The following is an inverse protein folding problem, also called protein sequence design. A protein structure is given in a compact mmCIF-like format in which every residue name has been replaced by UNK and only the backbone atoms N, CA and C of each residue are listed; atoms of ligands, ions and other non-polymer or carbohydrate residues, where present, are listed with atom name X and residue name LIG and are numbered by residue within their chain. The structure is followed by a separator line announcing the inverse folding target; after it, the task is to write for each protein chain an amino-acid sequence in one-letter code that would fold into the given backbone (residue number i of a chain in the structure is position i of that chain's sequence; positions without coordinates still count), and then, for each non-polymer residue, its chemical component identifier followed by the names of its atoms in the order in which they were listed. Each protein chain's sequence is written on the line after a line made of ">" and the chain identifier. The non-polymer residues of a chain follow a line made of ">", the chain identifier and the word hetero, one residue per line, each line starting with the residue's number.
data_IF_474926533475
#
_entry.id   IF_474926533475
#
_cell.length_a   1.000
_cell.length_b   1.000
_cell.length_c   1.000
_cell.angle_alpha   90.00
_cell.angle_beta   90.00
_cell.angle_gamma   90.00
#
_symmetry.space_group_name_H-M   'P 1'
#
loop_
_entity.id
_entity.type
_entity.pdbx_description
1 polymer ?
#
# COMPACT_ATOMS: atom_id res chain seq x y z
N UNK A 1 10.82 9.82 41.04
CA UNK A 1 11.42 10.64 40.23
C UNK A 1 11.83 11.12 38.94
N UNK A 2 11.98 9.93 38.22
CA UNK A 2 11.64 10.29 36.99
C UNK A 2 10.10 10.53 36.35
N UNK A 3 9.12 9.98 37.00
CA UNK A 3 7.93 10.23 37.28
C UNK A 3 7.07 11.70 37.34
N UNK A 4 8.34 12.44 37.56
CA UNK A 4 8.17 14.31 38.04
C UNK A 4 8.83 15.01 37.09
N UNK A 5 9.46 14.67 36.22
CA UNK A 5 10.25 15.35 34.78
C UNK A 5 11.35 15.67 35.72
N UNK A 6 12.02 15.83 36.98
CA UNK A 6 13.16 16.85 37.41
C UNK A 6 14.46 15.96 36.87
N UNK A 7 14.90 16.75 35.65
CA UNK A 7 15.96 16.25 35.32
C UNK A 7 17.05 17.16 36.04
N UNK A 8 16.89 17.89 37.15
CA UNK A 8 17.82 18.36 37.94
C UNK A 8 18.19 17.28 39.10
N UNK A 9 17.38 16.71 39.30
CA UNK A 9 16.95 15.44 40.52
C UNK A 9 17.88 14.13 40.14
N UNK A 10 17.58 14.17 38.76
CA UNK A 10 18.16 13.11 38.33
C UNK A 10 19.99 13.43 37.78
N UNK A 11 19.97 14.69 37.71
CA UNK A 11 21.78 15.01 37.88
C UNK A 11 22.59 14.73 39.05
N UNK A 12 21.81 15.49 39.76
CA UNK A 12 22.66 15.11 41.11
C UNK A 12 22.48 14.14 41.64
N UNK A 13 21.46 13.21 41.73
CA UNK A 13 21.51 11.28 41.84
C UNK A 13 22.68 10.88 41.33
N UNK A 14 23.13 10.99 39.56
CA UNK A 14 24.08 10.76 39.20
C UNK A 14 25.00 10.79 39.44
N UNK A 15 25.69 12.17 40.06
CA UNK A 15 26.59 12.83 40.44
C UNK A 15 26.81 12.41 41.75
N UNK A 16 25.98 11.77 42.92
CA UNK A 16 26.24 11.82 44.00
C UNK A 16 26.08 10.06 43.82
N UNK A 17 26.08 9.15 43.15
CA UNK A 17 25.98 8.06 42.89
C UNK A 17 26.60 6.97 41.93
N UNK A 18 27.33 7.77 40.98
CA UNK A 18 27.61 7.42 39.99
C UNK A 18 26.89 6.75 38.69
N UNK A 19 27.52 6.42 37.83
CA UNK A 19 26.92 6.39 36.42
C UNK A 19 26.04 5.03 36.74
N UNK A 20 26.55 4.11 37.36
CA UNK A 20 26.19 2.73 38.23
C UNK A 20 24.66 2.48 38.01
N UNK A 21 24.07 3.50 38.62
CA UNK A 21 22.49 3.37 39.15
C UNK A 21 21.81 3.41 37.92
N UNK A 22 22.32 3.51 36.82
CA UNK A 22 21.14 4.03 35.62
C UNK A 22 21.05 2.34 34.72
N UNK A 23 21.76 1.25 35.28
CA UNK A 23 22.12 0.06 35.37
C UNK A 23 21.30 -0.79 36.26
N UNK A 24 20.87 -0.41 37.28
CA UNK A 24 20.04 -0.88 38.37
C UNK A 24 18.92 -1.08 38.02
N UNK A 25 17.70 -2.22 38.34
CA UNK A 25 16.62 -2.55 38.38
C UNK A 25 15.65 -2.09 39.31
N UNK A 26 14.45 -1.86 38.72
CA UNK A 26 13.20 -1.79 40.56
C UNK A 26 12.81 -3.30 40.86
N UNK A 27 11.70 -3.67 41.43
CA UNK A 27 11.22 -4.37 41.50
C UNK A 27 10.59 -5.22 41.08
N UNK A 28 10.18 -4.53 39.59
CA UNK A 28 9.61 -5.14 38.67
C UNK A 28 10.45 -5.84 37.63
N UNK A 29 12.01 -5.67 37.90
CA UNK A 29 12.89 -5.80 36.95
C UNK A 29 13.23 -4.67 35.72
N UNK A 30 12.27 -3.37 36.04
CA UNK A 30 12.54 -2.48 35.01
C UNK A 30 13.59 -1.36 35.40
N UNK A 31 14.58 -0.95 34.38
CA UNK A 31 15.31 0.08 34.55
C UNK A 31 15.21 1.18 34.54
N UNK A 32 15.50 2.26 35.22
CA UNK A 32 15.37 3.82 34.82
C UNK A 32 15.74 4.45 33.19
N UNK A 33 16.09 3.71 32.39
CA UNK A 33 15.92 4.46 30.90
C UNK A 33 14.23 3.89 30.47
N UNK A 34 14.05 2.78 30.78
CA UNK A 34 12.65 1.92 30.79
C UNK A 34 11.29 3.07 30.98
N UNK A 35 11.31 3.67 32.11
CA UNK A 35 10.52 4.92 32.37
C UNK A 35 10.59 5.49 32.20
N UNK A 36 11.69 6.49 31.50
CA UNK A 36 11.86 7.38 30.70
C UNK A 36 11.37 7.14 29.38
N UNK A 37 11.53 6.15 28.52
CA UNK A 37 10.93 6.35 27.60
C UNK A 37 9.18 5.93 27.84
N UNK A 38 8.97 5.29 28.41
CA UNK A 38 7.05 5.70 28.19
C UNK A 38 6.71 6.67 29.36
N UNK A 39 7.64 7.44 30.05
CA UNK A 39 7.08 9.12 30.11
C UNK A 39 6.92 10.06 28.82
N UNK A 40 8.01 9.58 27.80
CA UNK A 40 7.70 10.79 26.71
C UNK A 40 9.01 11.61 27.20
N UNK A 41 9.99 11.67 28.45
CA UNK A 41 10.78 12.22 29.11
C UNK A 41 11.99 12.45 28.19
N UNK A 42 12.41 13.00 27.31
CA UNK A 42 13.33 13.12 25.83
C UNK A 42 14.94 13.76 26.43
N UNK A 43 14.93 14.91 27.36
CA UNK A 43 15.51 15.54 28.33
C UNK A 43 16.27 14.45 29.15
N UNK A 44 15.60 13.46 29.76
CA UNK A 44 16.00 12.89 30.89
C UNK A 44 17.27 11.08 29.86
N UNK A 45 16.51 10.68 28.81
CA UNK A 45 16.60 10.06 27.41
C UNK A 45 18.11 10.58 27.20
N UNK A 46 18.30 11.81 26.82
CA UNK A 46 19.52 12.14 26.25
C UNK A 46 20.78 12.31 27.58
N UNK A 47 19.88 12.76 28.72
CA UNK A 47 20.93 12.72 29.81
C UNK A 47 21.16 11.38 30.52
N UNK A 48 20.58 10.49 29.87
CA UNK A 48 21.00 8.96 30.24
C UNK A 48 22.29 8.86 29.22
N UNK A 49 21.79 8.76 28.14
CA UNK A 49 22.82 8.73 27.02
C UNK A 49 23.76 9.58 27.08
N UNK A 50 24.15 10.69 27.21
CA UNK A 50 25.23 11.37 28.05
C UNK A 50 26.01 10.60 29.25
N UNK A 51 25.43 9.98 29.71
CA UNK A 51 26.39 9.10 31.08
C UNK A 51 26.59 7.97 30.63
N UNK A 52 26.36 7.58 29.36
CA UNK A 52 26.82 5.95 28.81
C UNK A 52 25.86 4.77 29.45
N UNK A 53 24.36 4.76 29.37
CA UNK A 53 23.56 4.06 30.27
C UNK A 53 23.14 3.12 29.25
N UNK A 54 23.18 1.93 29.57
CA UNK A 54 22.97 0.66 28.73
C UNK A 54 21.67 0.65 27.78
N UNK A 55 21.47 1.21 26.99
CA UNK A 55 20.34 1.82 25.81
C UNK A 55 19.31 0.54 25.80
N UNK A 56 20.16 -0.92 25.39
CA UNK A 56 19.73 -2.21 24.95
C UNK A 56 19.42 -2.99 25.74
N UNK A 57 18.99 -2.39 27.65
CA UNK A 57 19.30 -3.80 28.33
C UNK A 57 17.80 -4.30 28.48
N UNK A 58 17.49 -5.67 28.66
CA UNK A 58 15.85 -6.54 28.62
C UNK A 58 15.63 -5.71 29.90
N UNK A 59 14.72 -5.34 30.09
CA UNK A 59 14.00 -6.22 31.71
C UNK A 59 13.97 -7.31 32.03
N UNK A 60 13.87 -7.49 33.63
CA UNK A 60 14.25 -9.03 33.95
C UNK A 60 12.83 -9.04 33.92
N UNK A 61 11.81 -8.70 34.04
CA UNK A 61 10.21 -9.28 33.68
C UNK A 61 9.61 -10.43 32.83
N UNK A 62 9.16 -10.85 32.75
CA UNK A 62 8.63 -12.01 32.35
C UNK A 62 8.48 -11.66 30.31
N UNK A 63 8.41 -10.35 30.52
CA UNK A 63 8.57 -10.48 29.04
C UNK A 63 9.55 -9.50 28.03
N UNK A 64 10.32 -9.39 29.35
CA UNK A 64 11.79 -8.61 28.79
C UNK A 64 11.91 -7.85 27.87
N UNK A 65 10.76 -6.28 27.72
CA UNK A 65 11.04 -5.43 26.55
C UNK A 65 12.38 -4.89 26.87
N UNK A 66 12.58 -4.20 25.56
CA UNK A 66 13.96 -3.49 25.61
C UNK A 66 13.03 -1.75 26.00
N UNK A 67 14.22 -0.73 26.30
CA UNK A 67 13.33 0.68 26.38
C UNK A 67 13.02 0.99 24.92
N UNK A 68 12.98 0.73 24.13
CA UNK A 68 12.74 1.32 22.68
C UNK A 68 11.43 0.67 22.06
N UNK A 69 10.51 -0.42 22.64
CA UNK A 69 9.30 -1.12 22.92
C UNK A 69 8.83 -0.31 23.70
N UNK A 70 8.88 0.39 24.71
CA UNK A 70 8.56 1.21 25.83
C UNK A 70 8.03 2.56 25.24
N UNK A 71 9.10 2.99 24.18
CA UNK A 71 8.38 4.49 23.31
C UNK A 71 7.65 3.88 22.39
N UNK A 72 7.66 3.20 21.97
CA UNK A 72 6.96 2.27 20.68
C UNK A 72 5.39 2.35 21.84
N UNK A 73 5.07 1.91 22.18
CA UNK A 73 3.87 1.46 23.10
C UNK A 73 3.07 3.04 23.73
N UNK A 74 3.75 4.09 23.47
CA UNK A 74 3.25 5.41 23.41
C UNK A 74 3.15 6.19 22.34
N UNK A 75 4.08 5.90 21.58
CA UNK A 75 4.14 6.51 19.93
C UNK A 75 5.30 7.90 20.28
N UNK A 76 6.16 7.82 21.06
CA UNK A 76 7.49 8.65 20.87
C UNK A 76 8.26 8.93 20.07
N UNK A 77 8.54 9.26 18.79
CA UNK A 77 9.25 8.99 17.58
C UNK A 77 10.66 10.04 17.49
N UNK A 78 10.71 11.08 18.73
CA UNK A 78 12.10 11.75 19.03
C UNK A 78 12.61 10.68 19.66
N UNK A 79 12.27 9.65 20.67
CA UNK A 79 12.78 8.59 21.77
C UNK A 79 13.43 7.67 20.87
N UNK A 80 12.35 7.49 20.11
CA UNK A 80 12.36 6.12 19.30
C UNK A 80 14.04 6.48 18.65
N UNK A 81 14.13 7.75 17.40
CA UNK A 81 15.19 8.05 16.89
C UNK A 81 16.38 8.14 17.77
N UNK A 82 16.45 8.95 18.61
CA UNK A 82 17.63 9.10 19.61
C UNK A 82 18.09 7.52 20.18
N UNK A 83 17.17 6.93 20.58
CA UNK A 83 17.85 5.20 20.63
C UNK A 83 18.51 4.43 19.08
N UNK A 84 17.82 4.55 18.26
CA UNK A 84 18.54 3.97 16.84
C UNK A 84 19.64 4.63 16.83
N UNK A 85 20.00 6.08 16.45
CA UNK A 85 20.71 6.87 16.50
C UNK A 85 22.39 6.48 17.37
N UNK A 86 21.59 6.16 18.43
CA UNK A 86 22.92 5.75 20.03
C UNK A 86 22.76 3.84 19.48
N UNK A 87 22.85 3.41 18.70
CA UNK A 87 23.17 1.57 18.22
C UNK A 87 22.39 0.69 19.29
N UNK A 88 21.15 1.48 19.49
CA UNK A 88 19.84 0.07 19.38
C UNK A 88 19.68 -0.47 18.23
N UNK A 89 19.51 -1.60 18.26
CA UNK A 89 19.05 -2.02 16.64
C UNK A 89 17.89 -2.07 16.53
N UNK A 90 17.16 -1.62 15.54
CA UNK A 90 15.62 -1.50 14.97
C UNK A 90 14.65 -2.24 15.09
N UNK A 91 15.23 -3.87 15.00
CA UNK A 91 14.52 -5.06 15.12
C UNK A 91 14.88 -6.01 16.20
N UNK A 92 15.28 -5.22 17.37
CA UNK A 92 15.72 -5.48 18.69
C UNK A 92 14.30 -6.84 19.14
N UNK A 93 14.22 -7.77 19.93
CA UNK A 93 12.91 -8.27 20.14
C UNK A 93 12.88 -8.68 21.64
N UNK A 94 12.14 -8.54 22.23
CA UNK A 94 11.67 -8.98 23.84
C UNK A 94 12.03 -10.85 23.65
N UNK A 95 11.45 -11.03 24.94
CA UNK A 95 11.15 -12.46 25.52
C UNK A 95 9.94 -13.25 24.46
N UNK A 96 8.78 -12.01 23.60
CA UNK A 96 8.32 -13.22 23.01
C UNK A 96 8.36 -13.00 21.63
N UNK A 97 9.82 -12.37 21.33
CA UNK A 97 9.95 -12.02 19.28
C UNK A 97 9.26 -11.27 19.19
N UNK A 98 8.64 -10.17 19.87
CA UNK A 98 8.24 -8.89 18.87
C UNK A 98 9.44 -7.90 19.36
N UNK A 99 9.19 -7.51 17.93
CA UNK A 99 9.97 -6.00 17.52
C UNK A 99 8.75 -4.75 17.85
N UNK A 100 10.10 -3.61 18.12
CA UNK A 100 9.37 -1.94 18.15
C UNK A 100 8.09 -2.16 17.21
N UNK A 101 8.26 -2.60 15.89
CA UNK A 101 7.58 -2.30 14.78
C UNK A 101 6.24 -3.11 15.16
N UNK A 102 6.18 -4.23 15.84
CA UNK A 102 4.94 -5.06 16.05
C UNK A 102 4.54 -4.70 17.58
N UNK A 103 5.14 -4.16 18.34
CA UNK A 103 4.65 -2.86 19.25
C UNK A 103 3.71 -2.05 19.09
N UNK A 104 5.05 -0.86 18.75
CA UNK A 104 4.26 0.26 17.70
C UNK A 104 2.71 -0.41 17.03
N UNK A 105 2.29 -1.13 16.46
CA UNK A 105 1.34 -2.18 16.29
C UNK A 105 0.24 -2.70 16.68
N UNK A 106 0.46 -3.45 18.12
CA UNK A 106 -0.42 -3.61 18.93
C UNK A 106 -0.97 -2.24 19.69
N UNK A 107 -0.53 -1.28 19.55
CA UNK A 107 -1.09 -0.23 20.71
C UNK A 107 -1.30 1.28 19.08
N UNK A 108 -1.38 0.96 18.09
CA UNK A 108 -2.05 1.77 17.11
C UNK A 108 -1.05 2.82 16.63
N UNK A 109 -0.19 2.91 16.87
CA UNK A 109 0.64 4.19 16.81
C UNK A 109 1.36 4.31 15.18
N UNK A 110 0.49 5.05 14.22
CA UNK A 110 0.72 4.90 12.79
C UNK A 110 1.92 5.81 12.70
N UNK A 111 2.21 6.95 13.39
CA UNK A 111 3.26 7.82 12.58
C UNK A 111 4.56 6.93 13.58
N UNK A 112 4.72 6.24 14.66
CA UNK A 112 5.86 5.51 15.02
C UNK A 112 6.02 4.08 13.65
N UNK A 113 5.08 3.82 13.77
CA UNK A 113 4.90 1.92 12.49
C UNK A 113 5.62 2.87 11.25
N UNK A 114 5.25 3.95 11.04
CA UNK A 114 5.90 4.90 9.49
C UNK A 114 6.90 5.37 9.47
N UNK A 115 7.69 5.58 11.05
CA UNK A 115 8.89 6.29 10.81
C UNK A 115 10.05 5.22 11.07
N UNK A 116 9.57 4.06 11.46
CA UNK A 116 10.33 2.53 11.72
C UNK A 116 10.57 1.84 10.76
N UNK A 117 9.61 1.88 9.58
CA UNK A 117 9.47 0.99 8.07
C UNK A 117 10.56 2.00 7.19
N UNK A 118 10.34 3.28 7.46
CA UNK A 118 10.87 4.47 7.02
C UNK A 118 13.08 4.42 7.11
N UNK A 119 13.04 3.70 8.38
CA UNK A 119 14.24 3.44 8.42
C UNK A 119 14.45 2.21 7.96
N UNK A 120 14.03 1.03 8.10
CA UNK A 120 14.51 0.01 7.23
C UNK A 120 14.36 -0.85 8.23
N UNK A 121 12.71 -0.99 9.26
CA UNK A 121 12.53 -1.98 9.75
C UNK A 121 11.98 -3.58 9.40
N UNK A 122 12.04 -4.75 9.57
CA UNK A 122 11.82 -5.93 9.17
C UNK A 122 10.29 -5.66 8.90
N UNK A 123 9.55 -5.91 7.76
CA UNK A 123 8.47 -6.04 7.15
C UNK A 123 7.90 -7.73 7.64
N UNK A 124 8.94 -9.01 7.51
CA UNK A 124 8.83 -9.80 7.54
C UNK A 124 8.38 -10.50 9.26
N UNK A 125 9.13 -9.90 9.77
CA UNK A 125 9.66 -10.15 11.53
C UNK A 125 7.74 -10.63 11.99
N UNK A 126 7.55 -11.69 12.89
CA UNK A 126 6.95 -12.29 13.28
C UNK A 126 7.12 -12.60 15.10
N UNK A 127 6.36 -12.50 15.23
CA UNK A 127 6.20 -12.90 17.10
C UNK A 127 6.24 -14.75 17.14
N UNK A 128 6.43 -14.96 18.57
CA UNK A 128 6.18 -16.43 18.69
C UNK A 128 5.13 -16.92 18.63
N UNK A 129 3.94 -16.73 18.31
CA UNK A 129 2.57 -17.08 17.49
C UNK A 129 2.80 -16.82 16.04
N UNK A 130 3.92 -16.44 15.69
CA UNK A 130 4.03 -16.21 14.10
C UNK A 130 3.08 -14.80 13.37
N UNK A 131 2.70 -14.29 14.41
CA UNK A 131 1.59 -13.28 13.99
C UNK A 131 2.76 -11.70 13.52
N UNK A 132 2.92 -11.20 12.43
CA UNK A 132 3.10 -9.27 11.92
C UNK A 132 2.60 -9.06 12.66
N UNK A 133 3.44 -7.74 12.48
CA UNK A 133 2.18 -6.09 12.77
C UNK A 133 1.61 -6.13 11.84
N UNK A 134 1.49 -6.91 10.89
CA UNK A 134 -0.31 -6.59 10.15
C UNK A 134 -1.74 -7.43 11.19
N UNK A 135 -0.88 -8.47 11.26
CA UNK A 135 -1.81 -9.50 12.00
C UNK A 135 -2.43 -8.44 13.35
N UNK A 136 -1.43 -8.34 13.83
CA UNK A 136 -1.73 -7.47 15.58
C UNK A 136 -2.93 -6.33 14.96
N UNK A 137 -2.17 -5.45 14.17
CA UNK A 137 -3.25 -4.22 13.56
C UNK A 137 -4.37 -4.90 13.48
N UNK A 138 -4.40 -5.73 12.63
CA UNK A 138 -6.06 -6.71 11.42
C UNK A 138 -6.84 -6.57 13.25
N UNK A 139 -6.01 -7.25 14.30
CA UNK A 139 -6.54 -7.94 15.61
C UNK A 139 -7.24 -6.79 16.79
N UNK A 140 -6.23 -5.90 16.07
CA UNK A 140 -6.84 -4.61 17.66
C UNK A 140 -7.47 -3.72 16.76
N UNK A 141 -7.78 -3.75 15.42
CA UNK A 141 -8.57 -3.21 14.60
C UNK A 141 -8.24 -1.86 14.40
N UNK A 142 -6.99 -1.81 14.00
CA UNK A 142 -6.41 -0.23 13.67
C UNK A 142 -6.37 0.13 12.47
N UNK A 143 -7.36 0.17 11.93
CA UNK A 143 -7.83 0.46 10.18
C UNK A 143 -6.73 1.17 9.26
N UNK A 144 -6.13 2.29 10.10
CA UNK A 144 -5.20 3.72 9.41
C UNK A 144 -3.64 2.56 9.29
N UNK A 145 -3.57 1.69 10.40
CA UNK A 145 -1.96 0.71 10.60
C UNK A 145 -2.08 -0.54 9.29
N UNK A 146 -3.62 -0.70 9.38
CA UNK A 146 -3.74 -1.91 8.57
C UNK A 146 -3.61 -1.58 6.80
N UNK A 147 -4.06 -0.37 6.52
CA UNK A 147 -3.91 0.16 5.32
C UNK A 147 -2.63 0.74 5.37
N UNK A 148 -1.46 1.02 5.96
CA UNK A 148 -0.37 1.52 6.13
C UNK A 148 0.51 0.34 6.01
N UNK A 149 0.28 -0.55 6.46
CA UNK A 149 1.61 -1.90 6.40
C UNK A 149 1.50 -2.56 4.84
N UNK A 150 -0.44 -2.61 3.97
CA UNK A 150 -0.59 -3.19 3.24
C UNK A 150 0.00 -1.95 2.06
N UNK A 151 -0.03 -0.81 2.27
CA UNK A 151 0.77 0.12 1.07
C UNK A 151 2.50 0.16 1.73
N UNK A 152 2.88 -0.55 2.58
CA UNK A 152 4.48 -0.79 2.36
C UNK A 152 4.96 -2.34 2.03
N UNK A 153 3.81 -3.21 1.78
CA UNK A 153 4.29 -4.20 0.90
C UNK A 153 4.18 -5.76 1.94
N UNK A 154 3.23 -5.42 3.14
CA UNK A 154 3.47 -6.64 3.68
C UNK A 154 2.25 -7.68 3.38
N UNK A 155 2.33 -8.73 3.15
CA UNK A 155 1.65 -9.71 2.47
C UNK A 155 0.66 -9.93 3.27
N UNK A 156 -0.77 -9.75 2.82
CA UNK A 156 -2.12 -10.08 3.12
C UNK A 156 -2.54 -11.35 3.64
N UNK A 157 -1.83 -12.07 2.77
CA UNK A 157 -2.69 -13.33 2.97
C UNK A 157 -1.28 -14.71 3.74
N UNK A 158 -0.61 -13.83 4.41
CA UNK A 158 0.45 -14.19 5.31
C UNK A 158 -0.05 -15.11 6.78
N UNK A 159 0.23 -16.25 6.72
CA UNK A 159 -0.49 -17.06 8.53
C UNK A 159 0.51 -16.78 9.18
N UNK A 160 -0.42 -16.92 10.45
CA UNK A 160 -0.02 -17.52 11.87
C UNK A 160 0.55 -18.81 11.95
N UNK A 161 0.63 -19.34 13.46
CA UNK A 161 1.14 -20.55 14.02
C UNK A 161 -0.79 -21.53 13.54
N UNK A 162 -1.95 -20.67 14.11
CA UNK A 162 -2.87 -21.36 13.92
C UNK A 162 -3.62 -21.30 12.56
N UNK A 163 -2.78 -20.87 11.45
CA UNK A 163 -3.40 -20.93 9.76
C UNK A 163 -4.39 -19.48 9.63
N UNK A 164 -4.29 -18.63 10.65
CA UNK A 164 -5.14 -17.34 10.33
C UNK A 164 -4.29 -16.66 9.82
N UNK A 165 -4.47 -15.63 8.44
CA UNK A 165 -4.36 -14.69 8.19
C UNK A 165 -5.47 -13.81 8.42
N UNK A 166 -4.22 -12.55 8.17
CA UNK A 166 -4.94 -10.80 8.76
C UNK A 166 -6.33 -10.77 8.84
N UNK A 167 -7.01 -11.08 7.66
CA UNK A 167 -8.79 -10.91 7.53
C UNK A 167 -9.58 -11.24 8.22
N UNK A 168 -8.72 -12.79 8.61
CA UNK A 168 -9.38 -14.17 9.86
C UNK A 168 -9.49 -12.80 11.10
N UNK A 169 -8.44 -11.90 11.44
CA UNK A 169 -8.35 -11.73 12.86
C UNK A 169 -9.04 -10.21 12.72
N UNK A 170 -9.14 -9.72 11.72
CA UNK A 170 -9.98 -8.31 11.18
C UNK A 170 -11.16 -8.62 11.46
N UNK A 171 -12.04 -10.00 11.34
CA UNK A 171 -13.44 -10.45 11.26
C UNK A 171 -13.75 -10.81 12.89
N UNK A 172 -12.48 -11.04 13.50
CA UNK A 172 -12.49 -11.06 15.08
C UNK A 172 -12.45 -10.02 15.83
N UNK A 173 -11.95 -8.69 15.24
CA UNK A 173 -11.64 -7.51 15.96
C UNK A 173 -13.27 -6.25 15.91
N UNK A 174 -13.95 -7.03 14.89
CA UNK A 174 -15.27 -6.04 14.22
C UNK A 174 -15.06 -5.04 14.10
N UNK A 175 -13.89 -4.71 13.85
CA UNK A 175 -13.76 -3.25 12.68
C UNK A 175 -13.75 -3.62 10.99
N UNK A 176 -14.89 -3.07 10.48
CA UNK A 176 -15.38 -3.18 9.07
C UNK A 176 -14.32 -2.39 8.33
N UNK A 177 -13.71 -1.33 8.64
CA UNK A 177 -12.52 -0.56 7.99
C UNK A 177 -11.75 -1.65 7.64
N UNK A 178 -11.10 -2.04 8.61
CA UNK A 178 -10.07 -3.43 8.82
C UNK A 178 -10.29 -4.13 7.51
N UNK A 179 -11.43 -4.92 7.64
CA UNK A 179 -11.96 -5.97 6.76
C UNK A 179 -12.13 -5.24 5.20
N UNK A 180 -12.63 -3.99 5.14
CA UNK A 180 -12.62 -3.25 4.12
C UNK A 180 -10.72 -3.22 2.99
N UNK A 181 -9.94 -2.42 3.92
CA UNK A 181 -8.59 -2.28 3.86
C UNK A 181 -8.51 -3.41 3.03
N UNK A 182 -8.23 -4.75 3.51
CA UNK A 182 -7.68 -5.78 3.10
C UNK A 182 -8.38 -6.82 2.64
N UNK A 183 -9.71 -5.96 1.90
CA UNK A 183 -10.79 -6.81 0.48
C UNK A 183 -10.10 -5.83 -0.55
N UNK A 184 -9.45 -4.65 -0.92
CA UNK A 184 -8.61 -3.96 -1.70
C UNK A 184 -7.81 -4.73 -2.43
N UNK A 185 -7.08 -5.89 -1.42
CA UNK A 185 -6.02 -6.98 -2.01
C UNK A 185 -6.29 -8.05 -2.64
N UNK A 186 -7.81 -8.02 -2.95
CA UNK A 186 -8.10 -9.49 -3.42
C UNK A 186 -7.85 -10.90 -2.91
N UNK A 187 -7.82 -10.45 -1.75
CA UNK A 187 -7.37 -11.20 -0.31
C UNK A 187 -8.36 -13.00 -0.06
N UNK A 188 -8.15 -13.72 -0.42
CA UNK A 188 -9.12 -15.04 -0.27
C UNK A 188 -9.79 -15.36 1.08
N UNK A 189 -10.97 -15.14 1.26
CA UNK A 189 -11.68 -15.13 2.05
C UNK A 189 -12.87 -16.51 2.19
N UNK A 190 -11.84 -17.62 1.39
CA UNK A 190 -12.80 -18.93 1.61
C UNK A 190 -11.47 -19.60 2.12
N UNK A 191 -10.83 -18.87 2.40
CA UNK A 191 -9.70 -19.79 3.34
C UNK A 191 -10.23 -20.43 4.80
N UNK A 192 -9.28 -21.61 5.53
CA UNK A 192 -9.89 -21.40 6.58
C UNK A 192 -8.79 -21.78 8.14
N UNK A 193 -8.78 -21.30 9.10
CA UNK A 193 -7.59 -21.59 9.81
C UNK A 193 -7.34 -23.27 10.47
N UNK A 194 -6.52 -23.68 11.14
CA UNK A 194 -6.74 -24.81 11.99
C UNK A 194 -8.10 -25.47 12.03
N UNK A 195 -8.21 -24.39 12.78
CA UNK A 195 -9.57 -25.01 13.78
C UNK A 195 -10.85 -25.63 12.13
N UNK A 196 -10.59 -24.93 11.40
CA UNK A 196 -11.84 -25.07 9.82
C UNK A 196 -12.78 -23.97 10.07
N UNK A 197 -12.74 -23.01 10.36
CA UNK A 197 -13.30 -21.64 10.48
C UNK A 197 -12.76 -21.04 9.24
N UNK A 198 -13.89 -20.12 8.50
CA UNK A 198 -13.54 -19.17 7.50
C UNK A 198 -13.73 -17.92 8.59
N UNK A 199 -13.00 -16.40 7.83
CA UNK A 199 -13.32 -15.36 8.58
C UNK A 199 -14.98 -14.92 8.72
N UNK A 200 -15.50 -15.33 7.76
CA UNK A 200 -17.10 -15.16 7.46
C UNK A 200 -17.70 -15.88 9.03
N UNK A 201 -16.99 -16.98 9.17
CA UNK A 201 -17.70 -17.66 10.56
C UNK A 201 -17.37 -17.26 11.40
N UNK A 202 -15.99 -16.80 11.59
CA UNK A 202 -15.42 -16.01 12.55
C UNK A 202 -16.24 -14.23 13.07
N UNK A 203 -16.67 -14.09 11.92
CA UNK A 203 -17.74 -12.54 12.10
C UNK A 203 -19.08 -12.80 12.60
N UNK A 204 -19.48 -14.07 12.04
CA UNK A 204 -20.83 -14.36 12.51
C UNK A 204 -20.55 -15.02 14.09
N UNK A 205 -19.61 -15.62 14.55
CA UNK A 205 -19.52 -16.37 16.04
C UNK A 205 -19.18 -14.97 16.95
N UNK A 206 -18.75 -14.10 16.54
CA UNK A 206 -18.96 -12.72 17.27
C UNK A 206 -20.06 -11.61 16.86
N UNK A 207 -21.51 -12.02 16.34
CA UNK A 207 -22.63 -11.59 16.18
C UNK A 207 -21.93 -9.77 15.28
N UNK A 208 -20.77 -9.68 14.21
CA UNK A 208 -20.58 -8.57 13.79
C UNK A 208 -21.53 -8.39 12.47
N UNK A 209 -22.83 -7.74 12.59
CA UNK A 209 -23.80 -8.18 10.97
C UNK A 209 -23.20 -7.16 10.23
N UNK A 210 -22.66 -6.10 10.22
CA UNK A 210 -22.15 -5.47 9.40
C UNK A 210 -21.00 -5.81 8.68
N UNK A 211 -19.89 -6.80 9.47
CA UNK A 211 -18.96 -7.54 8.57
C UNK A 211 -19.66 -8.73 7.72
N UNK A 212 -20.50 -9.24 8.57
CA UNK A 212 -20.88 -10.55 7.85
C UNK A 212 -22.21 -9.99 6.03
N UNK A 213 -23.01 -9.09 6.57
CA UNK A 213 -23.69 -8.51 5.65
C UNK A 213 -22.44 -8.20 4.55
N UNK A 214 -21.13 -7.22 4.43
CA UNK A 214 -20.30 -6.99 3.46
C UNK A 214 -19.40 -7.91 3.36
N UNK A 215 -19.31 -9.15 3.94
CA UNK A 215 -18.48 -10.58 2.92
C UNK A 215 -19.95 -11.22 2.57
N UNK A 216 -20.82 -10.97 3.23
CA UNK A 216 -22.57 -11.62 2.19
C UNK A 216 -22.30 -10.83 0.69
N UNK A 217 -22.49 -9.89 0.68
CA UNK A 217 -22.08 -8.76 -0.62
C UNK A 217 -21.46 -9.19 -1.14
N UNK A 218 -20.32 -9.13 -0.73
CA UNK A 218 -18.47 -9.74 -1.70
C UNK A 218 -18.74 -10.87 -2.47
N UNK A 219 -19.23 -11.95 -1.07
CA UNK A 219 -19.44 -13.68 -1.54
C UNK A 219 -20.41 -13.69 -2.56
N UNK A 220 -21.62 -13.44 -2.30
CA UNK A 220 -22.59 -12.65 -3.40
C UNK A 220 -22.11 -12.05 -4.56
N UNK A 221 -21.52 -12.84 -5.81
CA UNK A 221 -21.50 -12.32 -6.94
C UNK A 221 -23.03 -12.71 -7.25
N UNK A 222 -23.86 -12.39 -7.19
CA UNK A 222 -24.86 -11.95 -8.00
C UNK A 222 -24.72 -10.79 -9.52
N UNK A 223 -24.45 -11.01 -10.08
CA UNK A 223 -24.39 -10.23 -11.14
C UNK A 223 -25.91 -9.65 -11.30
N UNK A 224 -26.06 -8.70 -10.98
CA UNK A 224 -27.34 -7.95 -11.27
C UNK A 224 -27.29 -7.33 -13.11
N UNK A 225 -27.21 -8.22 -13.95
CA UNK A 225 -26.94 -7.85 -14.83
C UNK A 225 -27.96 -6.78 -15.31
N UNK A 226 -27.44 -5.10 -15.33
CA UNK A 226 -28.01 -4.41 -15.63
C UNK A 226 -28.01 -4.19 -17.36
N UNK A 227 -28.80 -4.07 -18.32
CA UNK A 227 -28.81 -3.71 -20.13
C UNK A 227 -28.07 -3.10 -20.17
N UNK A 228 -27.81 -1.94 -19.10
CA UNK A 228 -26.77 -0.49 -19.00
C UNK A 228 -25.06 -1.58 -19.14
N UNK A 229 -24.84 -2.63 -18.27
CA UNK A 229 -23.70 -3.28 -18.14
C UNK A 229 -23.17 -3.77 -19.01
N UNK A 230 -23.93 -4.66 -19.75
CA UNK A 230 -24.26 -5.55 -21.23
C UNK A 230 -23.97 -4.38 -22.14
N UNK A 231 -24.52 -3.69 -22.76
CA UNK A 231 -24.32 -2.57 -23.54
C UNK A 231 -23.06 -1.28 -23.71
N UNK A 232 -22.98 -0.78 -22.32
CA UNK A 232 -22.40 0.32 -22.01
C UNK A 232 -20.70 -0.42 -20.73
N UNK A 233 -20.72 -1.50 -20.51
CA UNK A 233 -19.51 -1.97 -19.70
C UNK A 233 -19.55 -1.25 -18.44
N UNK A 234 -19.00 -2.17 -17.48
CA UNK A 234 -18.86 -1.32 -16.33
C UNK A 234 -17.92 0.02 -16.22
N UNK A 235 -18.38 0.99 -15.41
CA UNK A 235 -17.39 1.96 -14.91
C UNK A 235 -15.80 1.83 -15.42
N UNK A 236 -15.92 2.28 -15.96
CA UNK A 236 -14.14 1.85 -16.61
C UNK A 236 -13.77 1.45 -17.80
N UNK A 237 -14.38 0.35 -17.92
CA UNK A 237 -14.49 -0.79 -18.97
C UNK A 237 -15.24 -0.09 -20.37
N UNK A 238 -15.42 0.84 -20.86
CA UNK A 238 -16.65 0.72 -21.40
C UNK A 238 -16.36 0.58 -23.04
N UNK A 239 -15.80 -0.67 -23.53
CA UNK A 239 -15.63 -1.43 -24.63
C UNK A 239 -17.54 -1.42 -25.68
N UNK A 240 -18.22 -1.66 -25.17
CA UNK A 240 -19.86 -1.85 -26.12
C UNK A 240 -20.20 -0.65 -26.65
N UNK A 241 -19.93 0.44 -26.57
CA UNK A 241 -20.68 1.41 -27.76
C UNK A 241 -19.73 1.30 -28.93
N UNK A 242 -17.68 1.37 -28.75
CA UNK A 242 -17.31 1.27 -30.02
C UNK A 242 -17.63 -0.48 -30.57
N UNK A 243 -17.91 -1.29 -29.95
CA UNK A 243 -18.25 -2.56 -30.43
C UNK A 243 -19.35 -2.03 -31.26
N UNK A 244 -20.86 -1.75 -31.05
CA UNK A 244 -21.39 -1.63 -31.28
C UNK A 244 -21.46 -0.50 -32.72
N UNK A 245 -20.71 0.32 -32.49
CA UNK A 245 -20.37 1.46 -33.95
C UNK A 245 -19.45 0.72 -35.07
N UNK A 246 -18.54 -0.46 -34.58
CA UNK A 246 -17.90 -1.13 -35.27
C UNK A 246 -18.86 -2.56 -36.30
N UNK A 247 -19.85 -3.10 -35.62
CA UNK A 247 -20.77 -3.54 -35.69
C UNK A 247 -21.78 -3.15 -37.06
N UNK A 248 -21.95 -1.80 -37.18
CA UNK A 248 -23.14 -1.45 -37.40
C UNK A 248 -22.59 -0.67 -38.95
N UNK A 249 -20.76 0.07 -38.64
CA UNK A 249 -19.83 0.06 -39.99
C UNK A 249 -19.66 -1.36 -40.95
N UNK A 250 -19.46 -2.13 -40.20
CA UNK A 250 -19.27 -3.52 -41.12
C UNK A 250 -20.53 -4.39 -41.66
N UNK A 251 -21.37 -4.56 -40.79
CA UNK A 251 -22.71 -5.08 -41.36
C UNK A 251 -23.91 -3.98 -41.93
N UNK A 252 -24.02 -2.71 -41.74
CA UNK A 252 -24.46 -2.16 -42.20
C UNK A 252 -24.31 -0.99 -42.88
N UNK A 253 -23.05 -0.46 -42.97
CA UNK A 253 -22.54 0.72 -42.98
C UNK A 253 -22.13 0.51 -44.83
N UNK A 254 -21.08 -0.84 -44.81
CA UNK A 254 -20.09 -1.09 -45.74
C UNK A 254 -21.34 -1.99 -46.87
N UNK A 255 -21.80 -2.92 -46.29
CA UNK A 255 -23.05 -3.66 -47.19
C UNK A 255 -24.35 -2.79 -48.23
N UNK A 256 -24.77 -1.26 -46.98
CA UNK A 256 -25.63 -0.29 -48.06
C UNK A 256 -24.83 0.17 -48.71
N UNK A 257 -23.11 0.89 -48.83
CA UNK A 257 -22.77 1.58 -49.02
C UNK A 257 -22.31 0.73 -50.88
N UNK A 258 -21.95 -0.63 -50.43
CA UNK A 258 -21.83 -1.05 -51.72
C UNK A 258 -22.68 -1.10 -52.46
N UNK A 259 -23.89 -1.93 -52.19
CA UNK A 259 -25.10 -2.70 -52.82
C UNK A 259 -26.21 -1.88 -53.47
N UNK A 260 -26.28 -0.58 -52.80
CA UNK A 260 -27.24 0.90 -52.87
C UNK A 260 -26.23 2.11 -53.19
N UNK A 261 -25.29 2.40 -52.94
CA UNK A 261 -24.74 3.93 -52.80
C UNK A 261 -23.83 4.02 -54.05
N UNK A 262 -23.17 3.27 -54.60
CA UNK A 262 -22.84 2.80 -55.55
C UNK A 262 -23.14 2.72 -56.62
N UNK A 263 -23.90 1.95 -57.13
CA UNK A 263 -24.47 1.44 -58.23
C UNK A 263 -25.43 2.58 -58.96
N UNK A 264 -25.69 4.02 -58.40
CA UNK A 264 -26.55 4.88 -58.32
C UNK A 264 -25.58 6.01 -58.51
N UNK A 265 -24.69 6.02 -57.90
CA UNK A 265 -23.70 7.79 -57.65
C UNK A 265 -22.64 7.49 -58.80
N UNK A 266 -21.70 6.12 -59.15
CA UNK A 266 -20.78 6.07 -59.38
C UNK A 266 -20.37 6.57 -60.79
N UNK A 267 -21.47 6.82 -61.57
CA UNK A 267 -21.65 7.27 -62.88
C UNK A 267 -21.24 8.80 -62.95
N UNK A 268 -21.89 9.74 -61.55
CA UNK A 268 -21.59 11.22 -61.79
C UNK A 268 -20.48 11.90 -60.95
N UNK A 269 -20.11 10.88 -59.68
CA UNK A 269 -18.89 11.42 -58.41
C UNK A 269 -17.98 10.07 -58.71
N UNK A 270 -17.37 9.48 -59.58
CA UNK A 270 -16.70 8.50 -59.20
C UNK A 270 -15.28 8.96 -58.34
N UNK A 271 -14.82 10.28 -58.43
CA UNK A 271 -13.89 10.74 -57.62
C UNK A 271 -14.34 10.63 -56.24
N UNK A 272 -15.10 10.60 -56.03
CA UNK A 272 -15.61 10.93 -54.51
C UNK A 272 -15.39 9.53 -54.08
N UNK A 273 -15.92 8.29 -54.82
CA UNK A 273 -15.98 6.83 -54.02
C UNK A 273 -14.13 6.58 -53.66
N UNK A 274 -13.35 6.92 -54.74
CA UNK A 274 -12.03 6.72 -54.58
C UNK A 274 -11.59 7.09 -53.01
N UNK A 275 -11.82 8.13 -52.89
CA UNK A 275 -11.29 9.18 -51.85
C UNK A 275 -12.54 8.57 -50.83
N UNK A 276 -13.21 8.46 -50.62
CA UNK A 276 -13.93 7.72 -49.30
C UNK A 276 -13.37 6.12 -49.15
N UNK A 277 -13.30 5.33 -50.24
CA UNK A 277 -12.20 4.29 -49.99
C UNK A 277 -11.07 4.09 -49.41
N UNK A 278 -10.01 4.81 -50.16
CA UNK A 278 -8.90 5.38 -49.11
C UNK A 278 -8.85 6.20 -48.29
N UNK A 279 -9.71 6.80 -47.97
CA UNK A 279 -9.97 7.13 -46.49
C UNK A 279 -10.05 5.91 -45.29
N UNK A 280 -11.13 5.14 -45.67
CA UNK A 280 -11.25 4.24 -45.15
C UNK A 280 -10.40 2.92 -45.17
N UNK A 281 -9.76 3.27 -45.91
CA UNK A 281 -8.42 1.95 -45.70
C UNK A 281 -7.09 3.12 -44.61
N UNK A 282 -7.13 4.00 -44.92
CA UNK A 282 -6.50 5.01 -43.92
C UNK A 282 -6.75 4.69 -42.64
N UNK A 283 -7.77 5.02 -42.87
CA UNK A 283 -8.84 5.07 -40.99
C UNK A 283 -8.64 3.65 -40.59
N UNK A 284 -9.04 2.30 -41.31
CA UNK A 284 -8.41 0.97 -40.94
C UNK A 284 -7.04 0.34 -40.26
N UNK A 285 -6.35 1.31 -41.45
CA UNK A 285 -5.17 1.01 -41.41
C UNK A 285 -3.96 1.52 -39.82
N UNK A 286 -5.02 3.19 -39.60
CA UNK A 286 -4.63 3.49 -38.39
C UNK A 286 -4.84 3.01 -37.11
N UNK A 287 -6.22 2.28 -37.49
CA UNK A 287 -6.70 1.57 -35.74
C UNK A 287 -5.59 0.49 -35.75
N UNK A 288 -5.22 -0.13 -36.64
CA UNK A 288 -4.61 -1.11 -36.41
C UNK A 288 -3.13 -0.82 -36.33
N UNK A 289 -2.78 -0.01 -37.11
CA UNK A 289 -1.25 0.30 -36.38
C UNK A 289 -1.33 0.87 -34.89
N UNK A 290 -2.40 1.63 -34.43
CA UNK A 290 -2.42 2.02 -33.11
C UNK A 290 -2.69 0.94 -31.99
N UNK A 291 -3.25 -0.35 -32.42
CA UNK A 291 -3.41 -1.19 -31.97
C UNK A 291 -2.23 -2.36 -31.81
N UNK A 292 -1.45 -2.26 -32.34
CA UNK A 292 -0.49 -3.21 -32.81
C UNK A 292 1.42 -2.36 -32.39
N UNK A 293 1.39 -0.87 -32.49
CA UNK A 293 2.37 -0.48 -32.09
C UNK A 293 2.02 -0.71 -29.96
N UNK A 294 3.91 -0.36 -29.84
CA UNK A 294 3.65 -0.46 -28.57
C UNK A 294 3.79 0.92 -27.88
N UNK A 295 3.24 1.69 -26.64
CA UNK A 295 3.10 2.81 -26.45
C UNK A 295 4.61 3.17 -25.89
N UNK A 296 5.37 2.41 -25.51
CA UNK A 296 7.17 2.56 -24.98
C UNK A 296 6.96 3.00 -23.92
N UNK A 297 7.92 2.10 -23.51
CA UNK A 297 8.73 1.95 -22.05
C UNK A 297 10.33 2.58 -22.13
N UNK A 298 10.38 3.36 -20.91
CA UNK A 298 11.83 3.91 -20.76
C UNK A 298 12.45 2.44 -20.00
N UNK A 299 13.14 1.83 -20.39
CA UNK A 299 13.71 0.82 -19.75
C UNK A 299 14.48 0.81 -18.20
N UNK A 300 14.09 0.20 -17.22
CA UNK A 300 15.04 0.88 -16.11
C UNK A 300 17.06 0.47 -16.25
N UNK A 301 16.99 1.23 -15.64
CA UNK A 301 18.71 1.60 -14.99
C UNK A 301 19.24 2.14 -16.50
N UNK A 302 18.46 3.03 -17.40
CA UNK A 302 18.85 3.23 -18.47
C UNK A 302 19.43 4.94 -17.77
N UNK A 303 20.68 5.27 -18.56
CA UNK A 303 21.34 6.63 -18.02
C UNK A 303 20.40 7.61 -18.23
N UNK A 304 18.90 7.79 -19.00
CA UNK A 304 18.27 8.49 -19.24
C UNK A 304 16.73 8.54 -17.88
N UNK A 305 16.41 7.52 -17.76
CA UNK A 305 15.90 7.42 -16.38
C UNK A 305 16.58 8.09 -14.93
N UNK A 306 17.68 7.86 -15.46
CA UNK A 306 18.47 8.19 -13.98
C UNK A 306 18.96 9.75 -14.59
N UNK A 307 18.94 10.24 -15.12
CA UNK A 307 18.92 11.39 -15.87
C UNK A 307 17.41 12.32 -15.56
N UNK A 308 16.38 12.31 -15.78
CA UNK A 308 15.34 12.22 -15.61
C UNK A 308 14.87 12.20 -14.15
N UNK A 309 15.45 10.91 -13.50
CA UNK A 309 15.59 11.54 -11.59
C UNK A 309 16.02 12.19 -11.39
N UNK A 310 17.31 12.50 -11.75
CA UNK A 310 18.34 13.38 -10.89
C UNK A 310 17.41 15.19 -11.44
N UNK A 311 16.94 15.21 -12.47
CA UNK A 311 16.14 16.60 -12.79
C UNK A 311 14.84 16.99 -11.97
N UNK A 312 14.12 15.59 -11.40
CA UNK A 312 12.84 15.56 -10.58
C UNK A 312 13.39 16.80 -9.08
N UNK A 313 14.51 17.26 -9.04
CA UNK A 313 14.97 18.00 -8.34
C UNK A 313 15.11 19.19 -8.25
N UNK A 314 14.86 20.00 -9.37
CA UNK A 314 14.57 20.82 -10.10
C UNK A 314 13.24 21.69 -10.50
N UNK A 315 12.41 20.80 -10.14
CA UNK A 315 11.13 20.93 -10.78
C UNK A 315 10.55 22.42 -10.58
N UNK A 316 10.83 23.15 -9.55
CA UNK A 316 10.06 24.24 -9.59
C UNK A 316 10.49 25.58 -10.62
N UNK A 317 11.90 25.82 -11.20
CA UNK A 317 12.15 26.48 -12.34
C UNK A 317 11.82 26.14 -13.72
N UNK A 318 11.12 25.09 -13.48
CA UNK A 318 10.86 24.49 -14.52
C UNK A 318 8.96 24.37 -15.28
N UNK A 319 8.41 25.08 -14.46
CA UNK A 319 7.18 25.33 -14.08
C UNK A 319 6.48 26.12 -15.48
N UNK A 320 7.58 27.34 -15.66
CA UNK A 320 6.81 27.95 -17.21
C UNK A 320 7.45 27.74 -18.53
N UNK A 321 7.80 26.91 -19.07
CA UNK A 321 8.05 26.18 -20.11
C UNK A 321 7.43 25.18 -20.61
N UNK A 322 6.78 25.22 -21.92
CA UNK A 322 6.42 24.70 -22.45
C UNK A 322 6.68 23.32 -23.51
N UNK A 323 6.38 22.45 -22.50
CA UNK A 323 7.88 21.62 -23.45
C UNK A 323 8.45 20.31 -21.93
N UNK A 324 7.77 20.90 -21.37
CA UNK A 324 9.03 19.95 -19.79
C UNK A 324 8.59 18.61 -20.20
N UNK A 325 9.62 17.25 -20.04
CA UNK A 325 9.51 16.12 -19.86
C UNK A 325 8.90 15.80 -18.38
N UNK A 326 8.65 16.77 -17.31
CA UNK A 326 8.24 16.57 -16.23
C UNK A 326 6.77 16.11 -16.06
N UNK A 327 5.81 16.87 -17.08
CA UNK A 327 4.59 16.57 -17.43
C UNK A 327 4.42 15.34 -17.50
N UNK A 328 5.15 14.36 -17.89
CA UNK A 328 5.40 12.93 -18.08
C UNK A 328 5.60 11.99 -16.74
N UNK A 329 5.41 12.61 -15.43
CA UNK A 329 5.62 12.08 -14.44
C UNK A 329 4.41 12.45 -13.09
N UNK A 330 4.30 11.15 -12.63
CA UNK A 330 3.38 10.72 -11.61
C UNK A 330 3.58 11.88 -10.49
N UNK A 331 2.55 12.82 -10.45
CA UNK A 331 2.86 13.62 -8.94
C UNK A 331 2.88 13.10 -7.68
N UNK A 332 2.19 11.68 -7.57
CA UNK A 332 2.47 10.75 -6.13
C UNK A 332 3.37 10.24 -5.87
N UNK A 333 3.50 9.17 -6.92
CA UNK A 333 4.92 8.59 -7.14
C UNK A 333 6.22 8.70 -7.87
N UNK A 334 6.16 10.13 -8.61
CA UNK A 334 7.69 10.23 -8.93
C UNK A 334 8.13 9.93 -10.44
N UNK A 335 7.41 8.63 -10.61
CA UNK A 335 7.77 7.90 -12.03
C UNK A 335 7.03 8.36 -13.00
N UNK A 336 7.55 7.53 -14.43
CA UNK A 336 7.32 8.24 -15.77
C UNK A 336 5.69 7.73 -16.24
N UNK A 337 4.86 8.61 -15.75
CA UNK A 337 3.15 8.21 -16.60
C UNK A 337 3.98 7.80 -18.46
N UNK A 338 3.25 6.14 -18.55
CA UNK A 338 3.99 6.05 -20.05
C UNK A 338 2.55 7.04 -20.84
N UNK A 339 3.45 7.40 -21.82
CA UNK A 339 2.20 8.58 -22.94
C UNK A 339 0.93 7.80 -23.07
N UNK A 340 -0.22 8.59 -22.08
CA UNK A 340 -0.98 8.73 -22.47
C UNK A 340 -2.53 8.36 -24.18
N UNK A 341 -1.45 7.68 -24.34
CA UNK A 341 -2.27 7.50 -25.99
C UNK A 341 -4.18 7.19 -25.40
N UNK A 342 -4.85 8.04 -25.97
CA UNK A 342 -6.36 8.16 -25.71
C UNK A 342 -7.19 7.05 -26.10
N UNK A 343 -6.10 6.15 -26.83
CA UNK A 343 -6.53 5.04 -27.14
C UNK A 343 -6.44 3.61 -26.14
N UNK A 344 -5.75 3.91 -25.07
CA UNK A 344 -5.47 2.36 -24.16
C UNK A 344 -6.48 2.02 -23.47
N UNK A 345 -7.70 2.63 -23.50
CA UNK A 345 -8.69 1.90 -23.20
C UNK A 345 -9.61 1.36 -23.53
N UNK A 346 -9.89 1.39 -25.37
CA UNK A 346 -10.14 0.64 -25.84
C UNK A 346 -9.53 -1.04 -25.61
N UNK A 347 -8.17 -1.16 -26.26
CA UNK A 347 -7.40 -2.43 -26.21
C UNK A 347 -7.33 -3.26 -25.67
N UNK A 348 -7.68 -2.40 -24.19
CA UNK A 348 -6.89 -3.05 -22.86
C UNK A 348 -5.45 -3.75 -22.79
N UNK A 349 -4.73 -3.54 -23.92
CA UNK A 349 -3.38 -3.47 -23.65
C UNK A 349 -2.19 -3.44 -22.91
N UNK A 350 -2.52 -2.25 -22.00
CA UNK A 350 -2.13 -1.91 -21.15
C UNK A 350 -2.01 -3.10 -20.09
N UNK A 351 -3.25 -3.28 -19.50
CA UNK A 351 -3.08 -4.49 -18.30
C UNK A 351 -2.26 -5.50 -18.75
N UNK A 352 -1.36 -5.29 -19.86
CA UNK A 352 -0.74 -7.11 -20.11
C UNK A 352 0.82 -7.13 -19.96
N UNK A 353 2.26 -5.99 -20.24
CA UNK A 353 3.06 -6.12 -20.43
C UNK A 353 3.88 -4.38 -19.02
N UNK A 354 3.69 -4.25 -17.87
CA UNK A 354 3.93 -3.23 -17.24
C UNK A 354 3.97 -3.42 -15.90
N UNK A 355 4.43 -3.95 -15.11
CA UNK A 355 4.25 -4.66 -13.74
C UNK A 355 3.93 -3.90 -12.37
N UNK A 356 3.29 -2.77 -12.08
CA UNK A 356 2.84 -2.48 -11.11
C UNK A 356 1.26 -1.74 -10.79
N UNK A 357 1.02 -1.77 -9.74
CA UNK A 357 -0.47 -1.35 -9.27
C UNK A 357 -0.62 -0.23 -8.82
N UNK A 358 -1.08 0.70 -8.85
CA UNK A 358 -1.28 2.22 -8.29
C UNK A 358 -2.54 2.60 -8.22
N UNK A 359 -3.19 2.58 -7.00
CA UNK A 359 -4.64 2.57 -6.67
C UNK A 359 -5.56 3.63 -7.22
N UNK A 360 -4.42 4.91 -7.10
CA UNK A 360 -5.12 6.11 -7.69
C UNK A 360 -5.78 6.69 -8.84
N UNK A 361 -4.93 5.21 -10.22
CA UNK A 361 -5.26 5.34 -11.47
C UNK A 361 -5.85 4.22 -11.81
N UNK A 362 -6.91 3.94 -12.07
CA UNK A 362 -8.00 2.71 -12.65
C UNK A 362 -7.65 2.16 -14.00
N UNK A 363 -6.15 1.91 -14.11
CA UNK A 363 -5.27 1.96 -15.75
C UNK A 363 -4.37 0.89 -15.00
N UNK A 364 -4.84 -0.56 -15.18
CA UNK A 364 -4.33 -1.95 -14.75
C UNK A 364 -2.78 -1.82 -16.24
N UNK A 365 -1.81 -2.31 -15.10
CA UNK A 365 -0.36 -2.79 -16.10
C UNK A 365 0.10 -3.12 -14.32
N UNK A 366 0.30 -4.63 -14.67
CA UNK A 366 0.74 -5.36 -16.18
C UNK A 366 1.71 -6.94 -16.69
N UNK A 367 1.12 -7.71 -17.40
CA UNK A 367 2.37 -8.59 -16.75
C UNK A 367 3.87 -8.81 -17.54
N UNK A 368 4.40 -7.49 -17.55
CA UNK A 368 5.48 -7.95 -18.14
C UNK A 368 6.72 -6.18 -17.87
N UNK A 369 7.00 -5.82 -16.66
CA UNK A 369 7.52 -4.93 -16.20
C UNK A 369 7.93 -4.12 -15.01
#
# INVERSE_FOLDING_TARGET
>A
MISRRDVRMCQLLIAAKGKEILKDHDISGHTALHWACLGGYTKIVELMIENEAPLNAPSENDYGPRPIHWACTEGYIVIVDLLLQHGVPIDTTDKKQCTPLIIAAQYGKSNVSSYLIGKGADIHAVDDEGDSALHWAAFKGHSDLVQLFLYSGFNPEQKDKMGQAPIHLACLSGNLLAVQHLFVMDVSISERDNNQKTPLMLAMGRQNEDIVTYLYRKQSRYIKFTLRDIVFGPPGRSKGPFLFVLINIIFVGYPIYYYMVIPETYSEMPYVHYLFLFLNVVMWMSLYTASTTDPGFLPGDTEEYKLTLKQVALHDDWKDKTGSPLNRLCHTCRLVKPLRSKHCRICNRCVRTFDHHCPYVNNCIGLHN
#
